data_IF_377486741441
#
_entry.id   IF_377486741441
#
_cell.length_a   1.000
_cell.length_b   1.000
_cell.length_c   1.000
_cell.angle_alpha   90.00
_cell.angle_beta   90.00
_cell.angle_gamma   90.00
#
_symmetry.space_group_name_H-M   'P 1'
#
loop_
_entity.id
_entity.type
_entity.pdbx_description
1 polymer ?
#
# COMPACT_ATOMS: atom_id res chain seq x y z
N UNK A 1 -51.21 -9.79 -52.42
CA UNK A 1 -50.63 -8.47 -52.18
C UNK A 1 -49.97 -7.92 -53.24
N UNK A 2 -50.26 -6.29 -53.72
CA UNK A 2 -48.97 -6.01 -54.57
C UNK A 2 -48.54 -4.95 -53.89
N UNK A 3 -47.55 -4.54 -54.43
CA UNK A 3 -46.01 -4.39 -54.05
C UNK A 3 -46.29 -2.50 -53.61
N UNK A 4 -47.85 -2.13 -54.46
CA UNK A 4 -48.29 -0.54 -53.68
C UNK A 4 -48.95 -0.91 -52.13
N UNK A 5 -49.27 -1.76 -51.98
CA UNK A 5 -49.78 -1.62 -50.77
C UNK A 5 -48.73 -1.71 -49.58
N UNK A 6 -47.49 -2.09 -50.00
CA UNK A 6 -46.21 -2.29 -48.87
C UNK A 6 -45.51 -0.74 -48.80
N UNK A 7 -45.72 -0.06 -50.05
CA UNK A 7 -44.69 0.98 -49.88
C UNK A 7 -45.84 2.06 -49.42
N UNK A 8 -46.92 2.26 -49.20
CA UNK A 8 -48.13 2.74 -48.57
C UNK A 8 -48.30 2.78 -47.37
N UNK A 9 -47.94 1.21 -47.02
CA UNK A 9 -47.81 1.21 -45.73
C UNK A 9 -46.33 1.44 -44.76
N UNK A 10 -45.49 1.72 -45.84
CA UNK A 10 -44.09 2.16 -45.50
C UNK A 10 -44.43 3.63 -44.95
N UNK A 11 -44.92 4.47 -46.04
CA UNK A 11 -45.64 5.86 -45.92
C UNK A 11 -45.96 6.18 -44.49
N UNK A 12 -47.39 5.30 -44.23
CA UNK A 12 -47.83 5.51 -43.23
C UNK A 12 -46.96 5.45 -41.78
N UNK A 13 -46.27 4.76 -41.64
CA UNK A 13 -45.32 4.50 -40.78
C UNK A 13 -44.19 5.61 -40.78
N UNK A 14 -43.79 6.17 -41.49
CA UNK A 14 -42.69 7.22 -42.10
C UNK A 14 -43.27 8.29 -41.16
N UNK A 15 -44.53 8.58 -41.77
CA UNK A 15 -45.42 10.15 -41.08
C UNK A 15 -45.88 9.96 -39.72
N UNK A 16 -46.02 8.87 -38.82
CA UNK A 16 -46.17 8.29 -37.79
C UNK A 16 -44.91 8.64 -37.04
N UNK A 17 -44.03 8.40 -37.59
CA UNK A 17 -42.42 8.42 -37.12
C UNK A 17 -41.97 10.00 -37.15
N UNK A 18 -42.64 10.88 -38.16
CA UNK A 18 -41.92 12.54 -38.38
C UNK A 18 -42.85 13.09 -37.66
N UNK A 19 -44.81 12.78 -36.91
CA UNK A 19 -45.26 13.37 -36.32
C UNK A 19 -45.09 13.27 -34.49
N UNK A 20 -44.16 11.93 -34.22
CA UNK A 20 -43.74 12.10 -33.02
C UNK A 20 -42.72 13.07 -32.79
N UNK A 21 -43.26 14.24 -32.06
CA UNK A 21 -41.86 14.61 -31.29
C UNK A 21 -41.36 13.93 -30.27
N UNK A 22 -39.96 13.82 -30.40
CA UNK A 22 -39.01 13.16 -29.58
C UNK A 22 -39.15 13.66 -28.22
N UNK A 23 -39.99 12.78 -27.64
CA UNK A 23 -40.19 12.48 -26.06
C UNK A 23 -39.03 13.34 -25.31
N UNK A 24 -38.79 13.67 -24.90
CA UNK A 24 -38.30 14.57 -23.58
C UNK A 24 -37.28 13.53 -23.22
N UNK A 25 -35.46 13.71 -23.74
CA UNK A 25 -34.78 12.95 -22.97
C UNK A 25 -34.61 13.89 -21.88
N UNK A 26 -34.69 13.15 -20.66
CA UNK A 26 -35.15 13.52 -19.59
C UNK A 26 -33.61 14.44 -19.31
N UNK A 27 -34.11 16.00 -18.76
CA UNK A 27 -32.88 16.98 -19.41
C UNK A 27 -32.10 15.99 -17.74
N UNK A 28 -30.85 16.01 -18.29
CA UNK A 28 -29.67 15.74 -17.17
C UNK A 28 -29.73 16.39 -16.22
N UNK A 29 -29.94 16.03 -15.29
CA UNK A 29 -29.87 17.12 -13.77
C UNK A 29 -28.22 17.37 -13.49
N UNK A 30 -27.58 17.81 -14.11
CA UNK A 30 -26.43 18.65 -13.70
C UNK A 30 -25.85 18.74 -12.05
N UNK A 31 -27.18 19.51 -11.15
CA UNK A 31 -26.96 19.61 -9.94
C UNK A 31 -27.22 18.26 -8.94
N UNK A 32 -28.26 17.33 -9.18
CA UNK A 32 -27.90 15.93 -8.38
C UNK A 32 -26.63 15.49 -9.06
N UNK A 33 -26.15 15.35 -10.08
CA UNK A 33 -24.99 14.92 -10.45
C UNK A 33 -23.74 15.45 -9.75
N UNK A 34 -23.73 16.99 -9.69
CA UNK A 34 -22.44 17.35 -8.87
C UNK A 34 -22.90 16.90 -7.23
N UNK A 35 -23.96 16.78 -6.55
CA UNK A 35 -24.23 16.38 -5.26
C UNK A 35 -24.04 14.75 -4.99
N UNK A 36 -24.20 13.99 -5.72
CA UNK A 36 -23.44 12.94 -5.96
C UNK A 36 -21.80 12.72 -5.19
N UNK A 37 -21.61 13.52 -6.76
CA UNK A 37 -19.92 13.58 -6.73
C UNK A 37 -19.59 13.98 -5.37
N UNK A 38 -19.73 15.42 -4.33
CA UNK A 38 -19.44 15.68 -3.23
C UNK A 38 -19.38 14.23 -2.09
N UNK A 39 -20.52 13.97 -2.54
CA UNK A 39 -20.98 12.87 -1.55
C UNK A 39 -19.97 11.59 -1.55
N UNK A 40 -19.59 11.34 -2.73
CA UNK A 40 -18.83 10.21 -3.12
C UNK A 40 -16.93 11.00 -2.24
N UNK A 41 -16.94 12.22 -2.75
CA UNK A 41 -15.73 12.75 -2.32
C UNK A 41 -15.80 12.42 -0.32
N UNK A 42 -17.00 13.05 0.19
CA UNK A 42 -16.89 13.25 1.45
C UNK A 42 -16.80 12.20 2.01
N UNK A 43 -17.20 10.91 1.45
CA UNK A 43 -16.74 9.39 2.16
C UNK A 43 -15.00 8.90 2.07
N UNK A 44 -14.85 9.28 0.80
CA UNK A 44 -13.54 8.88 0.03
C UNK A 44 -12.36 9.97 0.93
N UNK A 45 -12.71 11.15 1.50
CA UNK A 45 -12.32 12.27 2.73
C UNK A 45 -12.09 11.63 4.29
N UNK A 46 -13.41 11.14 4.21
CA UNK A 46 -13.58 10.36 5.93
C UNK A 46 -12.92 8.81 5.59
N UNK A 47 -12.74 8.17 5.02
CA UNK A 47 -12.00 7.12 4.33
C UNK A 47 -10.23 7.19 4.77
N UNK A 48 -9.78 8.11 4.08
CA UNK A 48 -8.54 8.50 3.97
C UNK A 48 -7.81 9.13 5.25
N UNK A 49 -8.84 9.98 5.68
CA UNK A 49 -8.65 10.38 7.37
C UNK A 49 -8.77 9.61 8.38
N UNK A 50 -9.60 8.69 8.67
CA UNK A 50 -9.52 7.75 9.59
C UNK A 50 -8.65 6.51 9.29
N UNK A 51 -7.69 6.26 8.01
CA UNK A 51 -6.95 5.43 7.41
C UNK A 51 -5.67 6.25 8.19
N UNK A 52 -5.55 7.11 8.11
CA UNK A 52 -4.28 8.28 8.22
C UNK A 52 -4.54 8.62 10.10
N UNK A 53 -5.27 8.18 11.14
CA UNK A 53 -5.68 8.47 12.04
C UNK A 53 -5.57 9.92 12.31
N UNK A 54 -6.06 10.57 11.59
CA UNK A 54 -6.41 11.76 11.76
C UNK A 54 -7.67 12.35 12.27
N UNK A 55 -7.81 13.57 12.65
CA UNK A 55 -9.13 14.55 13.44
C UNK A 55 -9.44 15.51 12.10
N UNK A 56 -10.53 15.44 12.27
CA UNK A 56 -10.68 16.88 11.09
C UNK A 56 -10.31 18.10 11.30
N UNK A 57 -9.88 18.38 12.78
CA UNK A 57 -9.36 19.20 13.12
C UNK A 57 -7.68 19.38 13.09
N UNK A 58 -6.81 18.35 12.41
CA UNK A 58 -5.59 18.60 12.00
C UNK A 58 -6.01 18.67 11.14
N UNK A 59 -6.90 18.12 9.87
CA UNK A 59 -7.10 18.37 7.97
C UNK A 59 -7.68 19.96 8.41
N UNK A 60 -8.44 20.19 8.65
CA UNK A 60 -8.63 21.96 8.88
C UNK A 60 -7.52 22.76 9.04
N UNK A 61 -6.50 22.35 9.91
CA UNK A 61 -5.21 23.16 10.53
C UNK A 61 -4.14 23.11 9.39
N UNK A 62 -4.63 22.04 8.69
CA UNK A 62 -3.67 21.43 7.50
C UNK A 62 -3.32 22.69 6.05
N UNK A 63 -5.26 23.00 6.10
CA UNK A 63 -5.43 23.73 5.17
C UNK A 63 -5.54 25.21 4.82
N UNK A 64 -5.42 25.56 6.63
CA UNK A 64 -5.97 27.08 7.17
C UNK A 64 -7.02 27.04 6.53
N UNK A 65 -8.06 26.41 6.90
CA UNK A 65 -9.39 26.95 6.84
C UNK A 65 -10.44 26.11 8.23
N UNK A 66 -11.35 26.80 8.59
CA UNK A 66 -12.30 26.02 9.44
C UNK A 66 -13.12 24.83 9.83
N UNK A 67 -13.07 24.26 11.01
CA UNK A 67 -13.25 22.84 11.06
C UNK A 67 -14.83 22.46 9.98
N UNK A 68 -15.51 23.58 10.41
CA UNK A 68 -16.78 23.36 10.19
C UNK A 68 -16.81 23.55 8.37
N UNK A 69 -15.80 23.73 7.53
CA UNK A 69 -15.89 24.08 6.34
C UNK A 69 -15.42 22.59 5.77
N UNK A 70 -14.57 22.05 6.19
CA UNK A 70 -13.97 20.69 6.02
C UNK A 70 -14.83 19.36 6.70
N UNK A 71 -15.90 19.79 7.45
CA UNK A 71 -16.91 18.77 8.08
C UNK A 71 -17.74 19.14 7.01
N UNK A 72 -18.14 20.24 6.01
CA UNK A 72 -18.99 20.13 5.25
C UNK A 72 -18.64 19.32 3.76
N UNK A 73 -17.46 19.17 3.60
CA UNK A 73 -16.83 18.28 2.83
C UNK A 73 -17.14 17.13 3.14
N UNK A 74 -16.58 16.33 4.11
CA UNK A 74 -17.00 14.77 4.34
C UNK A 74 -18.27 14.66 4.82
N UNK A 75 -19.28 15.64 4.74
CA UNK A 75 -20.55 15.46 4.07
C UNK A 75 -21.16 15.51 2.95
N UNK A 76 -20.31 15.81 1.72
CA UNK A 76 -20.78 16.35 0.99
C UNK A 76 -21.78 17.65 0.60
N UNK A 77 -21.53 18.54 1.37
CA UNK A 77 -22.48 19.70 0.98
C UNK A 77 -21.61 20.89 0.49
N UNK A 78 -20.31 20.26 0.36
CA UNK A 78 -19.19 21.46 -0.58
C UNK A 78 -17.94 20.33 -0.47
N UNK A 79 -17.24 20.98 -1.45
CA UNK A 79 -16.00 20.38 -1.79
C UNK A 79 -15.13 20.89 -2.35
N UNK A 80 -13.91 20.56 -1.91
CA UNK A 80 -12.16 20.67 -1.62
C UNK A 80 -12.14 21.13 -3.12
N UNK A 81 -10.82 22.24 -3.39
CA UNK A 81 -10.42 22.36 -5.06
C UNK A 81 -8.98 21.13 -5.03
N UNK A 82 -8.45 20.94 -6.30
CA UNK A 82 -7.35 20.23 -6.52
C UNK A 82 -6.37 20.31 -5.34
N UNK A 83 -6.06 21.78 -5.44
CA UNK A 83 -4.82 22.20 -4.23
C UNK A 83 -5.00 21.59 -3.15
N UNK A 84 -6.35 21.65 -2.98
CA UNK A 84 -6.40 21.58 -1.22
C UNK A 84 -6.28 19.80 -0.92
N UNK A 85 -7.02 19.04 -2.35
CA UNK A 85 -6.82 17.87 -2.13
C UNK A 85 -5.60 17.25 -2.47
N UNK A 86 -4.76 17.85 -3.24
CA UNK A 86 -3.28 17.15 -2.93
C UNK A 86 -2.36 17.47 -1.59
N UNK A 87 -2.96 18.69 -1.12
CA UNK A 87 -2.22 18.58 0.73
C UNK A 87 -2.93 17.33 1.01
N UNK A 88 -4.39 17.45 0.99
CA UNK A 88 -4.81 16.21 1.84
C UNK A 88 -4.05 14.92 1.04
N UNK A 89 -4.12 14.45 0.21
CA UNK A 89 -3.20 13.09 -0.31
C UNK A 89 -2.06 13.00 0.09
N UNK A 90 -1.18 14.45 0.23
CA UNK A 90 0.32 14.14 0.65
C UNK A 90 -0.17 14.00 2.63
N UNK A 91 -1.12 14.40 2.97
CA UNK A 91 -0.97 14.33 4.64
C UNK A 91 -1.59 13.12 4.88
N UNK A 92 -2.32 12.63 4.08
CA UNK A 92 -3.01 11.42 4.31
C UNK A 92 -2.24 10.17 4.04
N UNK A 93 -1.41 10.49 3.23
CA UNK A 93 -0.72 9.01 2.82
C UNK A 93 -0.99 8.32 1.61
N UNK A 94 -2.04 8.74 0.60
CA UNK A 94 -2.85 8.45 0.08
C UNK A 94 -2.29 9.27 -1.76
N UNK A 95 -2.51 8.07 -2.79
CA UNK A 95 -2.18 8.60 -4.07
C UNK A 95 -3.90 9.34 -3.92
N UNK A 96 -3.68 10.96 -4.66
CA UNK A 96 -4.62 11.81 -5.42
C UNK A 96 -5.68 11.07 -5.82
N UNK A 97 -5.36 9.86 -7.20
CA UNK A 97 -5.90 9.43 -7.44
C UNK A 97 -7.00 8.66 -6.60
N UNK A 98 -6.83 8.43 -5.74
CA UNK A 98 -7.93 7.80 -4.27
C UNK A 98 -9.12 8.47 -4.01
N UNK A 99 -9.06 9.66 -4.07
CA UNK A 99 -10.08 10.64 -4.05
C UNK A 99 -11.92 10.67 -5.61
N UNK A 100 -11.14 10.15 -6.60
CA UNK A 100 -11.85 9.47 -7.62
C UNK A 100 -11.89 8.34 -8.02
N UNK A 101 -11.72 7.65 -6.99
CA UNK A 101 -12.18 6.02 -7.13
C UNK A 101 -13.02 5.57 -6.55
N UNK A 102 -13.39 4.14 -6.76
CA UNK A 102 -14.73 3.81 -6.30
C UNK A 102 -14.53 2.58 -4.71
N UNK A 103 -13.62 2.35 -4.41
CA UNK A 103 -12.80 1.79 -3.19
C UNK A 103 -12.24 2.68 -2.18
N UNK A 104 -12.54 2.28 -0.38
CA UNK A 104 -12.86 2.26 0.44
C UNK A 104 -11.75 2.01 0.83
N UNK A 105 -10.48 2.43 1.73
CA UNK A 105 -9.92 1.46 2.54
C UNK A 105 -9.98 0.91 3.98
N UNK A 106 -11.25 1.18 4.59
CA UNK A 106 -11.45 1.07 6.03
C UNK A 106 -11.95 -0.54 6.20
N UNK A 107 -11.31 -1.37 5.28
CA UNK A 107 -11.18 -3.26 6.02
C UNK A 107 -10.89 -3.68 7.12
N UNK A 108 -9.37 -2.50 7.90
CA UNK A 108 -8.66 -3.50 8.81
C UNK A 108 -8.26 -2.64 10.18
N UNK A 109 -9.04 -2.18 10.55
CA UNK A 109 -8.59 -1.00 12.04
C UNK A 109 -9.73 -1.47 13.36
N UNK A 110 -10.45 -1.71 13.32
CA UNK A 110 -11.60 -2.16 14.62
C UNK A 110 -10.77 -2.78 15.89
N UNK A 111 -9.70 -3.57 15.31
CA UNK A 111 -8.98 -4.82 16.37
C UNK A 111 -7.23 -4.20 16.55
N UNK A 112 -7.34 -3.26 16.73
CA UNK A 112 -5.50 -2.92 16.52
C UNK A 112 -5.00 -2.33 18.16
N UNK A 113 -6.07 -1.65 19.10
CA UNK A 113 -5.77 -1.20 19.90
C UNK A 113 -5.31 -2.08 21.27
N UNK A 114 -6.14 -3.03 21.07
CA UNK A 114 -6.09 -4.58 22.38
C UNK A 114 -5.30 -5.23 21.68
N UNK A 115 -4.42 -4.88 21.18
CA UNK A 115 -2.72 -6.09 20.88
C UNK A 115 -2.01 -5.64 21.12
N UNK A 116 -1.67 -4.38 21.33
CA UNK A 116 -0.49 -3.88 21.32
C UNK A 116 0.39 -4.03 22.51
N UNK A 117 0.57 -4.39 24.15
CA UNK A 117 1.11 -4.93 24.94
C UNK A 117 1.53 -6.26 24.44
N UNK A 118 0.34 -7.00 24.32
CA UNK A 118 0.75 -8.20 24.02
C UNK A 118 1.89 -8.80 22.69
N UNK A 119 1.36 -7.90 22.20
CA UNK A 119 2.46 -8.12 21.00
C UNK A 119 3.79 -7.76 21.78
N UNK A 120 3.91 -6.59 22.33
CA UNK A 120 5.31 -6.49 22.99
C UNK A 120 6.09 -7.37 23.65
N UNK A 121 5.40 -8.03 24.17
CA UNK A 121 5.47 -9.41 25.59
C UNK A 121 5.78 -10.52 24.86
N UNK A 122 4.98 -10.67 23.52
CA UNK A 122 5.53 -12.17 23.09
C UNK A 122 6.74 -11.35 22.06
N UNK A 123 7.03 -10.33 21.45
CA UNK A 123 8.22 -10.26 20.69
C UNK A 123 9.36 -10.38 21.62
N UNK A 124 9.32 -9.29 22.66
CA UNK A 124 10.32 -9.58 23.41
C UNK A 124 10.71 -10.92 23.80
N UNK A 125 10.10 -12.32 24.05
CA UNK A 125 10.49 -13.25 24.15
C UNK A 125 10.78 -13.73 23.28
N UNK A 126 10.52 -13.97 21.90
CA UNK A 126 11.25 -14.39 20.66
C UNK A 126 12.27 -13.50 20.36
N UNK A 127 12.58 -11.99 20.57
CA UNK A 127 13.84 -11.80 20.69
C UNK A 127 14.63 -12.60 21.59
N UNK A 128 14.80 -12.58 22.48
CA UNK A 128 15.49 -13.36 23.86
C UNK A 128 15.71 -14.93 23.31
N UNK A 129 14.76 -15.39 23.07
CA UNK A 129 15.07 -17.35 22.40
C UNK A 129 15.76 -17.05 21.31
N UNK A 130 15.93 -16.11 20.21
CA UNK A 130 16.71 -15.93 19.52
C UNK A 130 17.92 -15.45 19.46
N UNK A 131 18.15 -14.87 20.80
CA UNK A 131 19.35 -14.26 21.00
C UNK A 131 20.20 -15.36 21.73
N UNK A 132 19.32 -16.25 22.60
CA UNK A 132 19.96 -17.54 22.92
C UNK A 132 20.11 -18.64 21.86
N UNK A 133 19.41 -18.84 21.07
CA UNK A 133 19.66 -19.63 20.19
C UNK A 133 21.01 -19.07 19.31
N UNK A 134 21.35 -17.95 18.75
CA UNK A 134 22.19 -17.49 18.10
C UNK A 134 23.59 -17.32 18.99
N UNK A 135 23.86 -17.29 20.08
CA UNK A 135 24.12 -17.69 21.50
C UNK A 135 25.16 -19.02 21.71
N UNK A 136 24.10 -19.91 21.36
CA UNK A 136 24.21 -21.14 21.51
C UNK A 136 25.12 -21.80 20.14
N UNK A 137 24.65 -21.44 18.94
CA UNK A 137 24.74 -21.98 17.46
C UNK A 137 26.19 -21.35 17.55
N UNK A 138 26.97 -19.78 18.18
CA UNK A 138 27.78 -19.59 18.07
C UNK A 138 28.94 -20.41 19.24
N UNK A 139 28.53 -21.26 20.04
CA UNK A 139 28.97 -22.22 21.02
C UNK A 139 29.88 -21.27 22.00
N UNK A 140 29.06 -19.71 22.82
CA UNK A 140 29.52 -18.90 23.13
C UNK A 140 28.87 -19.00 24.75
N UNK A 141 29.54 -19.24 26.15
CA UNK A 141 29.12 -19.17 27.22
C UNK A 141 28.69 -17.69 27.84
N UNK A 142 27.75 -17.40 28.87
CA UNK A 142 26.87 -15.97 28.94
C UNK A 142 28.35 -15.12 29.54
N UNK A 143 28.97 -15.83 29.86
CA UNK A 143 30.65 -15.00 30.43
C UNK A 143 31.14 -14.74 29.24
N UNK A 144 31.21 -15.35 28.41
CA UNK A 144 31.85 -14.91 26.64
C UNK A 144 31.86 -13.48 26.19
N UNK A 145 30.27 -13.61 26.38
CA UNK A 145 29.07 -12.67 25.73
C UNK A 145 29.35 -11.44 26.93
N UNK A 146 29.28 -11.39 27.79
CA UNK A 146 29.73 -10.53 28.73
C UNK A 146 30.63 -9.92 28.72
N UNK A 147 31.88 -10.43 28.67
CA UNK A 147 32.72 -9.65 28.68
C UNK A 147 32.87 -9.19 27.43
N UNK A 148 32.61 -9.32 25.81
CA UNK A 148 32.64 -9.12 24.53
C UNK A 148 31.78 -7.76 24.70
N UNK A 149 30.70 -7.66 25.51
CA UNK A 149 29.76 -6.80 24.97
C UNK A 149 29.70 -5.99 26.14
N UNK A 150 30.36 -6.16 27.48
CA UNK A 150 30.00 -5.56 28.54
C UNK A 150 28.97 -5.37 29.40
N UNK A 151 28.21 -6.46 28.79
CA UNK A 151 26.52 -6.61 29.51
C UNK A 151 26.89 -7.19 30.52
N UNK A 152 26.52 -7.29 31.60
CA UNK A 152 26.55 -8.48 32.98
C UNK A 152 25.79 -9.66 32.47
N UNK A 153 26.30 -10.97 32.31
CA UNK A 153 26.10 -12.24 32.08
C UNK A 153 24.38 -12.62 32.70
N UNK A 154 24.23 -12.10 33.83
CA UNK A 154 23.02 -12.02 34.62
C UNK A 154 21.84 -11.22 33.81
N UNK A 155 21.84 -9.98 33.09
CA UNK A 155 21.49 -9.43 32.43
C UNK A 155 21.18 -10.01 30.95
N UNK A 156 22.01 -10.59 30.42
CA UNK A 156 21.97 -11.32 29.33
C UNK A 156 20.99 -12.69 29.54
N UNK A 157 20.82 -13.10 30.34
CA UNK A 157 20.16 -14.36 30.96
C UNK A 157 18.93 -13.67 31.32
N UNK A 158 18.38 -12.53 31.56
CA UNK A 158 17.01 -12.20 31.95
C UNK A 158 16.69 -11.86 30.21
N UNK A 159 17.13 -11.33 29.63
CA UNK A 159 16.90 -10.83 27.84
C UNK A 159 16.89 -12.54 27.36
N UNK A 160 17.63 -13.37 27.44
CA UNK A 160 17.29 -14.75 26.97
C UNK A 160 15.65 -15.18 27.47
N UNK A 161 15.38 -15.20 28.71
CA UNK A 161 14.41 -15.83 29.47
C UNK A 161 12.63 -14.74 28.90
N UNK A 162 13.53 -14.00 28.44
CA UNK A 162 12.29 -12.36 28.00
C UNK A 162 12.00 -11.81 29.86
N UNK A 163 12.38 -12.01 30.56
CA UNK A 163 12.15 -11.16 31.89
C UNK A 163 12.74 -10.25 32.22
N UNK A 164 13.45 -9.56 31.12
CA UNK A 164 13.95 -8.07 30.63
C UNK A 164 13.94 -8.02 28.91
N UNK A 165 12.98 -6.67 28.58
CA UNK A 165 13.42 -6.55 27.24
C UNK A 165 14.74 -6.07 26.81
N UNK A 166 15.76 -6.31 25.64
CA UNK A 166 17.25 -5.63 25.53
C UNK A 166 16.95 -4.38 24.62
N UNK A 167 17.73 -3.09 25.09
CA UNK A 167 17.11 -1.82 24.64
C UNK A 167 18.22 -2.45 23.29
N UNK A 168 17.63 -1.45 22.22
CA UNK A 168 18.45 -1.56 20.48
C UNK A 168 19.87 -1.38 20.72
N UNK A 169 20.61 -0.62 21.89
CA UNK A 169 22.35 -0.39 21.81
C UNK A 169 22.60 -1.28 22.00
N UNK A 170 22.17 -2.03 23.14
CA UNK A 170 22.46 -3.40 23.63
C UNK A 170 22.17 -4.84 22.43
N UNK A 171 20.75 -5.06 21.97
CA UNK A 171 20.79 -5.60 21.22
C UNK A 171 21.91 -6.01 19.66
N UNK A 172 22.34 -4.75 19.60
CA UNK A 172 23.10 -3.97 18.47
C UNK A 172 24.37 -4.78 18.99
N UNK A 173 24.84 -4.49 19.96
CA UNK A 173 26.60 -4.99 20.52
C UNK A 173 26.28 -7.19 20.98
N UNK A 174 25.03 -7.09 21.53
CA UNK A 174 25.20 -8.43 21.35
C UNK A 174 24.55 -9.58 20.17
N UNK A 175 24.05 -8.97 19.28
CA UNK A 175 23.66 -9.38 17.98
C UNK A 175 25.05 -9.80 16.99
N UNK A 176 26.40 -8.58 17.03
CA UNK A 176 27.42 -8.74 16.42
C UNK A 176 28.12 -9.74 17.34
N UNK A 177 27.86 -9.16 18.67
CA UNK A 177 28.93 -10.79 19.48
C UNK A 177 28.48 -12.19 18.85
N UNK A 178 27.20 -12.12 18.63
CA UNK A 178 26.76 -13.88 18.08
C UNK A 178 27.31 -13.61 16.52
N UNK A 179 27.42 -13.22 15.99
CA UNK A 179 27.39 -12.82 14.60
C UNK A 179 26.54 -13.34 13.96
N UNK A 180 25.52 -12.29 14.42
CA UNK A 180 24.12 -12.39 13.38
C UNK A 180 23.92 -10.69 12.99
N UNK A 181 23.68 -10.67 12.03
CA UNK A 181 22.88 -9.17 11.80
C UNK A 181 21.65 -8.98 12.53
N UNK A 182 21.43 -7.52 12.86
CA UNK A 182 20.14 -6.77 13.29
C UNK A 182 18.89 -7.64 13.10
N UNK A 183 18.72 -7.79 11.85
CA UNK A 183 17.90 -8.26 10.58
C UNK A 183 17.28 -10.17 11.09
N UNK A 184 18.22 -10.90 11.75
CA UNK A 184 18.02 -11.81 12.03
C UNK A 184 16.91 -11.94 13.54
N UNK A 185 16.77 -10.51 14.17
CA UNK A 185 15.61 -10.33 15.06
C UNK A 185 14.55 -9.47 15.03
N UNK A 186 14.12 -9.14 13.61
CA UNK A 186 13.13 -8.19 13.27
C UNK A 186 11.82 -9.40 13.10
N UNK A 187 10.88 -8.37 12.70
CA UNK A 187 9.43 -9.06 12.75
C UNK A 187 9.48 -9.43 11.11
N UNK A 188 9.44 -10.56 10.73
CA UNK A 188 9.01 -11.57 9.44
C UNK A 188 7.80 -11.52 9.20
N UNK A 189 6.77 -11.70 10.10
CA UNK A 189 5.73 -12.62 10.53
C UNK A 189 3.96 -11.61 10.81
N UNK A 190 3.34 -11.86 10.09
CA UNK A 190 2.04 -10.97 10.19
C UNK A 190 1.94 -9.68 9.89
N UNK A 191 0.98 -8.97 10.19
CA UNK A 191 0.70 -7.54 9.74
C UNK A 191 1.84 -5.93 9.70
N UNK A 192 2.44 -6.55 10.70
CA UNK A 192 3.56 -5.61 11.05
C UNK A 192 4.88 -5.79 10.14
N UNK A 193 5.28 -7.21 10.73
CA UNK A 193 6.21 -7.77 9.22
C UNK A 193 5.90 -7.64 7.86
N UNK A 194 4.74 -7.52 7.73
CA UNK A 194 4.62 -7.56 5.94
C UNK A 194 5.06 -6.13 5.80
N UNK A 195 3.77 -5.21 6.33
CA UNK A 195 4.43 -3.77 6.59
C UNK A 195 5.41 -3.03 6.41
N UNK A 196 6.46 -3.81 7.31
CA UNK A 196 8.26 -3.31 7.44
C UNK A 196 8.99 -4.01 6.18
N UNK A 197 8.20 -5.20 5.49
CA UNK A 197 9.32 -5.34 4.24
C UNK A 197 8.60 -5.13 3.49
N UNK A 198 7.51 -4.32 3.14
CA UNK A 198 7.12 -3.90 2.12
C UNK A 198 7.78 -2.34 1.81
N UNK A 199 7.69 -1.60 3.44
CA UNK A 199 8.55 -0.24 3.41
C UNK A 199 10.12 -0.38 2.67
N UNK A 200 10.81 -1.33 3.26
CA UNK A 200 11.92 -1.98 2.30
C UNK A 200 11.58 -2.00 0.82
N UNK A 201 10.85 -2.53 0.49
CA UNK A 201 11.21 -2.73 -0.86
C UNK A 201 11.00 -1.86 -1.79
N UNK A 202 10.02 -1.11 -0.80
CA UNK A 202 9.20 0.42 -1.44
C UNK A 202 10.93 1.39 -1.48
N UNK A 203 11.32 1.52 -0.71
CA UNK A 203 12.73 1.82 -0.71
C UNK A 203 13.72 1.58 -1.65
N UNK A 204 14.02 0.35 -1.95
CA UNK A 204 14.70 -0.08 -3.23
C UNK A 204 14.34 0.10 -4.20
N UNK A 205 12.91 -0.03 -4.21
CA UNK A 205 12.04 0.27 -5.88
C UNK A 205 12.35 2.23 -5.98
N UNK A 206 12.42 3.01 -5.02
CA UNK A 206 12.12 4.33 -5.26
C UNK A 206 13.85 4.48 -5.61
N UNK A 207 15.03 3.71 -4.91
CA UNK A 207 15.96 4.10 -5.34
C UNK A 207 16.87 3.51 -6.91
N UNK A 208 15.93 2.94 -7.66
CA UNK A 208 15.67 2.60 -8.97
C UNK A 208 16.70 3.39 -10.06
N UNK A 209 17.20 3.19 -10.74
CA UNK A 209 17.42 4.03 -12.42
C UNK A 209 15.89 4.67 -12.58
N UNK A 210 15.85 6.14 -12.87
CA UNK A 210 14.68 6.43 -12.73
C UNK A 210 13.80 5.76 -14.81
N UNK A 211 14.14 5.20 -15.60
CA UNK A 211 14.31 4.36 -16.74
C UNK A 211 13.39 3.34 -16.32
N UNK A 212 14.17 2.40 -15.43
CA UNK A 212 13.80 1.40 -14.85
C UNK A 212 12.36 1.18 -14.25
N UNK A 213 12.67 2.37 -13.22
CA UNK A 213 11.41 2.73 -12.65
C UNK A 213 10.12 2.89 -12.88
N UNK A 214 10.23 3.87 -13.94
CA UNK A 214 9.27 4.15 -14.88
C UNK A 214 8.54 2.74 -16.14
N UNK A 215 9.67 2.34 -16.52
CA UNK A 215 9.08 0.94 -17.01
C UNK A 215 8.62 0.21 -16.36
N UNK A 216 9.10 -0.16 -15.00
CA UNK A 216 7.76 -1.19 -14.10
C UNK A 216 7.31 -0.60 -13.53
N UNK A 217 6.54 0.52 -13.51
CA UNK A 217 5.56 1.24 -13.43
C UNK A 217 4.10 1.15 -14.30
N UNK A 218 4.26 1.13 -15.58
CA UNK A 218 3.49 0.88 -16.75
C UNK A 218 2.77 -0.68 -16.76
N UNK A 219 1.49 -0.81 -15.95
CA UNK A 219 1.09 -2.27 -16.17
C UNK A 219 0.84 -3.19 -17.91
N UNK A 220 1.35 -1.98 -18.52
CA UNK A 220 1.98 -2.66 -20.00
C UNK A 220 2.72 -3.39 -20.19
N UNK A 221 3.51 -3.29 -19.38
CA UNK A 221 4.86 -3.87 -19.51
C UNK A 221 4.94 -4.84 -18.49
N UNK A 222 4.11 -5.52 -17.70
CA UNK A 222 4.07 -6.45 -17.18
C UNK A 222 4.72 -7.84 -18.02
N UNK A 223 4.51 -7.89 -18.98
CA UNK A 223 4.91 -9.11 -19.59
C UNK A 223 5.98 -9.37 -20.07
N UNK A 224 6.94 -7.77 -19.89
CA UNK A 224 8.43 -7.79 -20.07
C UNK A 224 9.13 -8.16 -19.04
N UNK A 225 8.79 -7.88 -17.82
CA UNK A 225 9.10 -7.96 -16.24
C UNK A 225 9.17 -9.84 -16.02
N UNK A 226 7.89 -10.35 -16.38
CA UNK A 226 7.56 -12.04 -16.44
C UNK A 226 8.41 -12.42 -17.18
N UNK A 227 9.15 -11.83 -18.02
CA UNK A 227 10.19 -12.93 -19.00
C UNK A 227 11.63 -12.34 -18.27
N UNK A 228 11.90 -11.44 -17.83
CA UNK A 228 12.63 -11.42 -17.19
C UNK A 228 12.89 -11.64 -15.51
N UNK A 229 12.29 -12.18 -15.03
CA UNK A 229 12.09 -12.96 -13.95
C UNK A 229 12.11 -14.30 -14.11
N UNK A 230 11.62 -15.12 -15.86
CA UNK A 230 12.10 -16.46 -16.04
C UNK A 230 13.15 -16.57 -16.43
N UNK A 231 14.16 -15.71 -17.34
CA UNK A 231 15.56 -15.37 -17.85
C UNK A 231 16.24 -15.93 -16.27
N UNK A 232 15.91 -14.90 -15.41
CA UNK A 232 16.56 -14.78 -13.98
C UNK A 232 16.52 -16.44 -12.82
N UNK A 233 15.81 -17.06 -13.23
CA UNK A 233 15.72 -18.48 -13.09
C UNK A 233 16.37 -19.69 -13.56
N UNK A 234 16.77 -19.40 -14.74
CA UNK A 234 17.49 -20.16 -15.85
C UNK A 234 18.98 -20.33 -15.56
N UNK A 235 19.02 -21.81 -15.28
CA UNK A 235 20.46 -21.93 -15.71
C UNK A 235 21.59 -21.17 -16.30
N UNK A 236 22.69 -20.85 -15.97
CA UNK A 236 23.09 -20.05 -16.47
C UNK A 236 23.71 -20.54 -18.06
N UNK A 237 24.18 -21.40 -18.17
CA UNK A 237 24.50 -22.43 -19.67
C UNK A 237 23.34 -22.34 -20.77
N UNK A 238 21.64 -22.34 -20.33
CA UNK A 238 20.79 -22.24 -20.76
C UNK A 238 20.62 -21.01 -21.21
N UNK A 239 20.89 -19.70 -20.29
CA UNK A 239 20.90 -18.06 -20.55
C UNK A 239 21.60 -17.99 -21.81
N UNK A 240 22.86 -18.77 -21.27
CA UNK A 240 23.76 -17.89 -22.70
C UNK A 240 23.23 -18.63 -23.87
N UNK A 241 22.40 -19.97 -24.43
CA UNK A 241 22.29 -20.57 -25.17
C UNK A 241 21.18 -19.83 -26.14
N UNK A 242 20.32 -18.97 -24.98
CA UNK A 242 18.43 -18.37 -25.06
C UNK A 242 19.78 -16.79 -25.94
N UNK A 243 20.91 -16.36 -25.47
CA UNK A 243 21.47 -14.66 -25.49
C UNK A 243 22.42 -15.25 -26.95
N UNK A 244 22.72 -16.91 -27.28
CA UNK A 244 23.29 -16.75 -28.82
C UNK A 244 22.53 -16.90 -29.70
N UNK A 245 21.35 -17.36 -29.32
CA UNK A 245 20.17 -17.65 -30.24
C UNK A 245 19.10 -16.59 -30.72
N UNK A 246 19.08 -15.30 -29.47
CA UNK A 246 18.72 -13.66 -29.89
C UNK A 246 19.44 -13.14 -31.08
N UNK A 247 20.77 -13.27 -30.91
CA UNK A 247 22.10 -12.64 -31.47
C UNK A 247 21.80 -13.00 -32.85
N UNK A 248 21.69 -14.44 -33.35
CA UNK A 248 22.16 -14.80 -34.59
C UNK A 248 20.46 -14.56 -35.19
N UNK A 249 19.47 -14.66 -34.50
CA UNK A 249 18.23 -13.94 -35.16
C UNK A 249 18.11 -12.53 -35.68
N UNK A 250 19.08 -11.45 -34.67
CA UNK A 250 19.53 -9.83 -35.42
C UNK A 250 20.60 -9.96 -35.74
N UNK A 251 21.39 -10.52 -36.62
CA UNK A 251 22.04 -10.44 -37.48
C UNK A 251 21.72 -11.13 -38.81
#
# INVERSE_FOLDING_TARGET
MSFDDFAARMKAKQQQKQGAQPDSAASYDFSESYRIRAKMLGVLLCDARESAVRTQEDCARLLNIGVAEYQAWELGDSAPTLPQLELLAYYLDVPVSHFWGMETTKISRAGRQHAQPEYLSLRNRMIGALLQKARQEADLSHDDIAESCGIPAQTIMRYELGEAAPPMHELSVLASAVNRNLSYFLETSGQIGELLAMREAWKHFADLPEDVRAFAADPKNIGFIHIAVLLSQMPTDRLREVGASILDITM
#
